data_IF_860222202727
#
_entry.id   IF_860222202727
#
_cell.length_a   1.000
_cell.length_b   1.000
_cell.length_c   1.000
_cell.angle_alpha   90.00
_cell.angle_beta   90.00
_cell.angle_gamma   90.00
#
_symmetry.space_group_name_H-M   'P 1'
#
loop_
_entity.id
_entity.type
_entity.pdbx_description
1 polymer ?
#
# COMPACT_ATOMS: atom_id res chain seq x y z
N UNK A 1 -3.17 -36.59 12.84
CA UNK A 1 -1.64 -36.08 11.96
C UNK A 1 -1.82 -34.77 11.61
N UNK A 2 -1.91 -33.49 11.04
CA UNK A 2 -2.16 -32.38 10.77
C UNK A 2 -1.38 -32.47 10.07
N UNK A 3 -1.96 -32.38 8.44
CA UNK A 3 -1.71 -31.72 7.06
C UNK A 3 -1.00 -30.24 6.96
N UNK A 4 -0.10 -30.56 8.03
CA UNK A 4 0.79 -28.87 6.85
C UNK A 4 0.85 -29.06 4.93
N UNK A 5 -0.42 -28.85 4.68
CA UNK A 5 0.27 -28.89 3.41
C UNK A 5 0.98 -27.17 3.37
N UNK A 6 2.06 -27.51 2.72
CA UNK A 6 3.42 -26.20 2.69
C UNK A 6 2.10 -25.91 1.56
N UNK A 7 2.04 -24.53 1.64
CA UNK A 7 1.21 -23.26 0.39
C UNK A 7 2.02 -23.43 -0.77
N UNK A 8 1.74 -23.10 -1.77
CA UNK A 8 2.57 -23.38 -3.11
C UNK A 8 2.90 -21.37 -3.40
N UNK A 9 4.54 -21.08 -2.75
CA UNK A 9 4.57 -20.14 -3.05
C UNK A 9 4.24 -19.71 -4.17
N UNK A 10 3.65 -19.88 -5.09
CA UNK A 10 3.64 -19.03 -6.53
C UNK A 10 2.14 -18.99 -6.39
N UNK A 11 1.10 -19.57 -5.95
CA UNK A 11 -0.24 -19.21 -5.23
C UNK A 11 -0.47 -18.24 -4.38
N UNK A 12 0.23 -18.37 -3.65
CA UNK A 12 0.50 -17.29 -2.58
C UNK A 12 0.62 -16.08 -3.33
N UNK A 13 1.76 -15.64 -3.59
CA UNK A 13 1.97 -14.27 -4.51
C UNK A 13 1.37 -13.98 -5.49
N UNK A 14 0.59 -14.49 -6.03
CA UNK A 14 -0.76 -14.34 -7.12
C UNK A 14 -2.06 -14.01 -6.17
N UNK A 15 -2.33 -14.98 -5.13
CA UNK A 15 -3.07 -14.37 -4.32
C UNK A 15 -3.10 -12.56 -3.63
N UNK A 16 -1.82 -12.33 -3.19
CA UNK A 16 -1.17 -11.18 -2.70
C UNK A 16 -1.44 -10.40 -3.60
N UNK A 17 -0.69 -10.42 -4.85
CA UNK A 17 -1.39 -9.73 -6.47
C UNK A 17 -2.61 -9.12 -6.60
N UNK A 18 -3.24 -10.03 -6.68
CA UNK A 18 -4.98 -10.02 -6.93
C UNK A 18 -5.46 -8.97 -5.86
N UNK A 19 -5.24 -9.12 -4.52
CA UNK A 19 -5.51 -8.59 -3.37
C UNK A 19 -5.08 -7.23 -3.29
N UNK A 20 -4.12 -6.55 -3.86
CA UNK A 20 -2.95 -5.48 -3.91
C UNK A 20 -3.36 -4.75 -5.30
N UNK A 21 -3.99 -5.34 -6.23
CA UNK A 21 -4.52 -5.06 -7.32
C UNK A 21 -5.88 -4.44 -7.37
N UNK A 22 -6.78 -5.90 -6.48
CA UNK A 22 -8.00 -5.22 -6.09
C UNK A 22 -8.12 -3.83 -5.18
N UNK A 23 -7.66 -4.05 -4.12
CA UNK A 23 -7.30 -2.70 -3.62
C UNK A 23 -6.87 -1.17 -4.12
N UNK A 24 -5.91 -1.72 -5.21
CA UNK A 24 -5.56 -0.38 -5.89
C UNK A 24 -6.96 0.28 -6.46
N UNK A 25 -7.67 -0.75 -7.23
CA UNK A 25 -8.97 -0.65 -8.01
C UNK A 25 -10.10 0.48 -7.20
N UNK A 26 -10.42 -0.29 -6.13
CA UNK A 26 -11.09 0.39 -5.00
C UNK A 26 -10.59 2.40 -4.51
N UNK A 27 -9.63 1.75 -4.77
CA UNK A 27 -9.29 3.10 -4.02
C UNK A 27 -8.64 4.66 -5.33
N UNK A 28 -8.52 3.97 -6.34
CA UNK A 28 -8.59 5.21 -7.81
C UNK A 28 -10.20 5.24 -8.02
N UNK A 29 -11.29 4.41 -7.76
CA UNK A 29 -12.71 4.30 -7.80
C UNK A 29 -13.16 5.52 -6.68
N UNK A 30 -12.59 5.21 -5.26
CA UNK A 30 -13.46 6.04 -4.56
C UNK A 30 -12.24 7.96 -4.60
N UNK A 31 -11.19 7.98 -5.03
CA UNK A 31 -10.88 9.27 -5.45
C UNK A 31 -11.81 9.88 -6.39
N UNK A 32 -11.83 9.60 -8.22
CA UNK A 32 -12.44 9.76 -8.83
C UNK A 32 -13.79 10.26 -8.89
N UNK A 33 -14.23 9.39 -7.34
CA UNK A 33 -15.90 9.49 -7.25
C UNK A 33 -16.15 10.81 -6.64
N UNK A 34 -15.13 11.18 -5.37
CA UNK A 34 -15.43 12.21 -4.67
C UNK A 34 -13.44 12.67 -3.82
N UNK A 35 -12.88 12.88 -4.44
CA UNK A 35 -11.32 13.71 -3.85
C UNK A 35 -11.87 14.75 -3.12
N UNK A 36 -13.08 15.63 -3.60
CA UNK A 36 -13.31 16.84 -2.67
C UNK A 36 -13.63 16.26 -1.37
N UNK A 37 -14.17 15.48 -0.64
CA UNK A 37 -14.26 14.94 0.28
C UNK A 37 -12.99 14.40 1.35
N UNK A 38 -12.40 14.56 0.86
CA UNK A 38 -10.90 14.16 1.19
C UNK A 38 -10.43 14.73 2.71
N UNK A 39 -10.09 14.11 3.73
CA UNK A 39 -10.03 15.52 4.60
C UNK A 39 -8.97 13.99 5.55
N UNK A 40 -7.52 14.64 6.06
CA UNK A 40 -6.56 14.10 6.72
C UNK A 40 -6.97 14.81 8.00
N UNK A 41 -7.95 14.92 8.44
CA UNK A 41 -8.63 15.03 9.91
C UNK A 41 -8.46 14.00 10.55
N UNK A 42 -7.45 13.20 11.54
CA UNK A 42 -7.65 12.25 12.85
C UNK A 42 -6.72 11.44 11.73
N UNK A 43 -5.90 11.42 10.95
CA UNK A 43 -4.85 10.52 10.13
C UNK A 43 -3.83 10.96 10.95
N UNK A 44 -3.14 10.61 11.68
CA UNK A 44 -1.38 10.47 12.40
C UNK A 44 -0.40 9.86 11.78
N UNK A 45 0.34 11.12 11.02
CA UNK A 45 0.86 10.56 9.94
C UNK A 45 2.26 10.20 11.01
N UNK A 46 3.30 8.84 10.46
CA UNK A 46 4.42 8.95 10.95
C UNK A 46 5.04 9.61 10.75
N UNK A 47 6.28 10.17 11.84
CA UNK A 47 7.54 10.96 11.99
C UNK A 47 8.04 11.08 10.75
N UNK A 48 8.71 9.64 10.15
CA UNK A 48 9.44 9.32 9.29
C UNK A 48 8.88 9.92 7.35
N UNK A 49 7.39 9.67 7.65
CA UNK A 49 6.87 9.92 6.23
C UNK A 49 6.43 11.79 6.36
N UNK A 50 6.30 12.44 7.56
CA UNK A 50 6.48 13.93 7.92
C UNK A 50 7.40 14.49 7.38
N UNK A 51 8.99 14.08 7.72
CA UNK A 51 9.70 14.59 7.56
C UNK A 51 10.77 13.57 6.44
N UNK A 52 10.47 12.68 5.96
CA UNK A 52 10.90 12.26 4.78
C UNK A 52 11.09 13.35 3.55
N UNK A 53 12.42 13.26 2.70
CA UNK A 53 12.35 14.38 2.05
C UNK A 53 13.45 13.17 0.65
N UNK A 54 12.75 13.20 -0.62
CA UNK A 54 13.34 12.34 -1.70
C UNK A 54 15.42 12.26 -1.29
N UNK A 55 16.33 11.72 -1.29
CA UNK A 55 17.18 11.39 -1.01
C UNK A 55 17.85 11.91 -0.06
N UNK A 56 16.75 11.46 1.01
CA UNK A 56 17.45 11.51 2.45
C UNK A 56 18.50 10.42 2.45
N UNK A 57 19.15 10.22 3.63
CA UNK A 57 19.80 8.84 4.08
C UNK A 57 18.35 8.09 4.81
N UNK A 58 18.59 6.92 4.48
CA UNK A 58 17.49 6.22 5.15
C UNK A 58 17.84 5.72 6.37
N UNK A 59 17.00 6.25 7.55
CA UNK A 59 17.29 5.36 8.85
C UNK A 59 17.03 4.01 8.98
N UNK A 60 17.23 3.30 10.21
CA UNK A 60 17.08 1.59 10.20
C UNK A 60 15.33 1.30 9.72
N UNK A 61 15.01 0.60 8.52
CA UNK A 61 14.05 0.51 7.68
C UNK A 61 13.21 -0.21 9.12
N UNK A 62 13.58 -1.60 9.67
CA UNK A 62 13.53 -2.38 10.66
C UNK A 62 12.15 -0.72 11.68
N UNK A 63 13.25 -0.12 12.02
CA UNK A 63 11.98 0.93 13.11
C UNK A 63 10.94 1.78 12.93
N UNK A 64 10.59 1.09 11.52
CA UNK A 64 9.50 2.18 10.98
C UNK A 64 8.08 1.50 10.73
N UNK A 65 8.77 -0.01 9.94
CA UNK A 65 8.12 -0.58 9.38
C UNK A 65 6.59 -0.84 9.34
N UNK A 66 6.27 -1.27 10.53
CA UNK A 66 4.90 -1.56 11.17
C UNK A 66 4.21 -0.20 11.18
N UNK A 67 4.88 1.04 11.95
CA UNK A 67 4.38 2.22 11.90
C UNK A 67 3.96 2.97 10.57
N UNK A 68 4.33 2.72 9.75
CA UNK A 68 3.98 2.86 8.02
C UNK A 68 3.13 2.42 7.16
N UNK A 69 3.07 1.21 7.40
CA UNK A 69 2.05 0.00 7.43
C UNK A 69 0.79 0.03 7.68
N UNK A 70 0.42 0.41 9.21
CA UNK A 70 -0.45 0.67 10.00
C UNK A 70 -0.92 1.94 9.36
N UNK A 71 -0.35 3.01 9.00
CA UNK A 71 -0.61 4.51 8.61
C UNK A 71 -1.27 3.93 7.02
N UNK A 72 -0.56 3.52 6.08
CA UNK A 72 -1.25 2.90 4.98
C UNK A 72 -2.72 2.30 4.54
N UNK A 73 -2.70 1.67 6.37
CA UNK A 73 -4.16 0.66 6.69
C UNK A 73 -5.31 2.00 6.70
N UNK A 74 -4.83 3.29 7.66
CA UNK A 74 -5.66 4.37 7.75
C UNK A 74 -6.15 5.05 6.82
N UNK A 75 -5.17 5.49 6.26
CA UNK A 75 -4.58 6.10 5.09
C UNK A 75 -5.99 5.43 3.90
N UNK A 76 -5.37 4.54 3.38
CA UNK A 76 -6.13 3.60 1.99
C UNK A 76 -7.81 3.40 2.70
N UNK A 77 -7.86 3.00 4.04
CA UNK A 77 -9.26 3.27 4.23
C UNK A 77 -9.95 4.75 4.47
N UNK A 78 -9.59 5.40 4.38
CA UNK A 78 -9.92 6.83 4.47
C UNK A 78 -10.19 6.61 2.91
N UNK A 79 -9.61 6.63 2.03
CA UNK A 79 -8.97 7.13 0.58
C UNK A 79 -10.76 6.24 -0.09
N UNK A 80 -10.71 4.86 0.36
CA UNK A 80 -12.56 4.04 0.32
C UNK A 80 -13.15 4.55 0.55
N UNK A 81 -13.49 5.15 1.91
CA UNK A 81 -14.77 5.93 2.29
C UNK A 81 -15.19 6.87 1.78
N UNK A 82 -14.71 7.66 0.68
CA UNK A 82 -15.13 8.97 -0.41
C UNK A 82 -15.55 7.78 -1.21
N UNK A 83 -15.87 7.03 -1.72
CA UNK A 83 -17.27 6.43 -2.14
C UNK A 83 -18.04 6.25 -1.55
N UNK A 84 -18.75 6.63 -0.07
CA UNK A 84 -19.39 6.40 0.55
C UNK A 84 -20.28 5.02 0.34
N UNK A 85 -19.40 3.85 0.26
CA UNK A 85 -20.12 2.23 -0.32
C UNK A 85 -19.50 1.50 1.33
N UNK A 86 -20.37 1.08 2.22
CA UNK A 86 -19.99 0.44 3.19
C UNK A 86 -19.03 -0.83 3.05
N UNK A 87 -19.54 -1.49 1.53
CA UNK A 87 -19.41 -2.49 1.29
C UNK A 87 -17.61 -2.66 1.14
N UNK A 88 -17.47 -1.44 -0.05
CA UNK A 88 -16.24 -1.69 -0.46
C UNK A 88 -15.17 -1.11 1.05
N UNK A 89 -15.39 -0.43 1.56
CA UNK A 89 -14.78 -0.20 2.93
C UNK A 89 -14.43 -1.27 3.90
N UNK A 90 -15.62 -2.53 3.88
CA UNK A 90 -15.50 -3.58 4.51
C UNK A 90 -14.49 -4.57 3.56
N UNK A 91 -14.14 -4.57 2.33
CA UNK A 91 -13.38 -4.95 1.54
C UNK A 91 -11.88 -4.53 1.80
N UNK A 92 -11.92 -3.25 1.65
CA UNK A 92 -10.45 -3.03 2.33
C UNK A 92 -9.80 -3.12 3.51
N UNK A 93 -10.97 -3.33 4.28
CA UNK A 93 -10.37 -4.12 5.56
C UNK A 93 -9.88 -5.20 5.80
N UNK A 94 -10.72 -5.86 4.52
CA UNK A 94 -10.44 -7.43 4.62
C UNK A 94 -8.80 -7.40 3.46
N UNK A 95 -8.81 -6.75 2.51
CA UNK A 95 -7.37 -6.45 2.10
C UNK A 95 -6.56 -6.12 3.03
N UNK A 96 -6.40 -5.48 3.64
CA UNK A 96 -5.39 -5.08 4.77
C UNK A 96 -5.04 -5.89 5.26
N UNK A 97 -6.04 -6.19 5.98
CA UNK A 97 -5.58 -7.48 6.98
C UNK A 97 -4.75 -8.80 6.21
N UNK A 98 -5.11 -9.20 4.98
CA UNK A 98 -4.57 -10.37 4.37
C UNK A 98 -2.95 -9.65 3.61
N UNK A 99 -2.87 -8.25 3.48
CA UNK A 99 -1.85 -8.37 3.16
C UNK A 99 -1.07 -7.21 3.83
N UNK A 100 -0.66 -7.16 5.17
CA UNK A 100 -0.25 -6.48 6.11
C UNK A 100 1.25 -6.93 6.32
N UNK A 101 1.12 -8.19 6.23
CA UNK A 101 2.79 -9.01 6.76
C UNK A 101 3.68 -8.83 5.49
N UNK A 102 2.84 -9.00 4.06
CA UNK A 102 3.73 -8.45 2.66
C UNK A 102 3.97 -7.26 3.08
N UNK A 103 3.12 -5.86 3.29
CA UNK A 103 3.51 -4.34 3.11
C UNK A 103 4.48 -4.26 4.04
N UNK A 104 4.43 -4.92 5.39
CA UNK A 104 5.71 -4.79 6.11
C UNK A 104 6.81 -5.34 5.92
N UNK A 105 6.72 -6.58 5.52
CA UNK A 105 7.94 -7.05 4.89
C UNK A 105 8.97 -6.42 3.81
N UNK A 106 7.79 -5.20 2.96
CA UNK A 106 8.25 -4.68 1.74
C UNK A 106 8.53 -3.50 2.43
N UNK A 107 8.36 -3.27 3.44
CA UNK A 107 9.23 -1.59 4.16
C UNK A 107 9.91 -2.12 5.05
N UNK A 108 10.55 -3.31 5.35
CA UNK A 108 11.93 -3.84 6.16
C UNK A 108 13.00 -4.09 5.04
N UNK A 109 13.12 -3.99 3.31
CA UNK A 109 13.98 -3.73 2.67
C UNK A 109 13.96 -2.33 2.05
N UNK A 110 15.09 -2.05 2.54
CA UNK A 110 15.90 -0.96 2.40
C UNK A 110 15.00 -0.08 1.18
N UNK A 111 15.71 -0.47 0.26
CA UNK A 111 15.41 0.06 -1.27
C UNK A 111 13.97 0.47 -1.67
N UNK A 112 13.19 -0.90 -1.06
CA UNK A 112 11.90 -0.57 -1.33
C UNK A 112 11.05 0.22 -0.22
N UNK A 113 11.70 0.28 1.08
CA UNK A 113 10.95 1.27 1.94
C UNK A 113 11.30 2.65 1.16
N UNK A 114 12.61 3.08 0.51
CA UNK A 114 12.82 4.48 0.01
C UNK A 114 11.68 4.64 -1.01
N UNK A 115 11.69 4.01 -1.95
CA UNK A 115 10.28 4.35 -3.06
C UNK A 115 9.17 4.57 -1.93
N UNK A 116 8.88 3.37 -1.41
CA UNK A 116 7.49 3.29 -0.96
C UNK A 116 7.74 4.61 -0.47
N UNK A 117 8.27 5.25 1.18
CA UNK A 117 8.59 6.38 1.72
C UNK A 117 8.41 7.43 0.07
N UNK A 118 8.73 7.48 -0.87
CA UNK A 118 8.66 8.95 -1.97
C UNK A 118 7.53 8.92 -2.44
N UNK A 119 6.41 8.02 -2.86
CA UNK A 119 5.50 7.57 -3.19
C UNK A 119 4.48 8.01 -2.07
N UNK A 120 4.81 7.44 -0.91
CA UNK A 120 3.67 7.69 0.24
C UNK A 120 3.70 9.60 0.45
N UNK A 121 4.95 10.21 0.27
CA UNK A 121 4.75 11.65 0.27
C UNK A 121 4.54 12.20 -0.92
N UNK A 122 4.60 11.77 -1.96
CA UNK A 122 3.73 12.02 -3.60
C UNK A 122 2.49 11.34 -3.37
N UNK A 123 1.60 10.84 -3.26
CA UNK A 123 0.23 10.62 -2.62
C UNK A 123 -0.33 11.61 -1.82
N UNK A 124 0.12 11.75 -0.61
CA UNK A 124 -0.21 13.03 -0.11
C UNK A 124 -0.18 14.47 0.05
N UNK A 125 0.62 14.42 -0.79
CA UNK A 125 0.69 15.93 -1.55
C UNK A 125 -0.15 15.76 -2.84
N UNK A 126 -0.67 15.26 -3.69
CA UNK A 126 -2.04 14.70 -4.57
C UNK A 126 -2.77 15.26 -3.81
N UNK A 127 -3.54 13.95 -2.98
CA UNK A 127 -4.44 14.01 -1.98
C UNK A 127 -4.69 15.69 -1.49
N UNK A 128 -3.95 16.39 -0.89
CA UNK A 128 -3.12 17.86 -0.45
C UNK A 128 -3.71 18.53 -1.17
N UNK A 129 -3.48 18.46 -2.69
CA UNK A 129 -3.60 19.46 -3.54
C UNK A 129 -5.17 19.13 -4.52
N UNK A 130 -5.71 17.88 -3.98
CA UNK A 130 -7.16 17.58 -4.90
C UNK A 130 -6.97 17.09 -6.12
N UNK A 131 -5.57 16.66 -6.22
CA UNK A 131 -5.14 16.27 -8.17
C UNK A 131 -5.77 14.40 -7.99
N UNK A 132 -6.65 14.66 -8.34
CA UNK A 132 -7.52 12.85 -8.46
C UNK A 132 -6.10 12.38 -9.55
N UNK A 133 -5.95 12.92 -10.85
CA UNK A 133 -5.18 12.22 -12.14
C UNK A 133 -4.04 11.80 -11.36
N UNK A 134 -3.34 12.84 -10.82
CA UNK A 134 -1.84 12.30 -9.89
C UNK A 134 -1.90 11.19 -8.49
N UNK A 135 -3.26 11.56 -8.33
CA UNK A 135 -3.42 10.30 -6.93
C UNK A 135 -3.83 8.96 -8.02
N UNK A 136 -4.20 8.96 -8.92
CA UNK A 136 -4.57 7.55 -9.54
C UNK A 136 -3.24 7.34 -10.48
N UNK A 137 -2.26 7.73 -11.01
CA UNK A 137 -0.92 7.61 -11.13
C UNK A 137 -0.13 7.21 -10.20
N UNK A 138 0.28 7.67 -9.06
CA UNK A 138 0.67 7.54 -8.66
C UNK A 138 0.63 5.90 -7.76
N UNK A 139 -1.00 5.94 -7.27
CA UNK A 139 -1.40 4.29 -6.95
C UNK A 139 -1.32 3.30 -7.95
N UNK A 140 -1.53 3.42 -9.40
CA UNK A 140 -1.46 2.77 -10.07
C UNK A 140 -0.05 2.31 -10.29
N UNK A 141 1.17 3.20 -10.16
CA UNK A 141 2.82 3.10 -10.63
C UNK A 141 3.11 1.74 -9.21
N UNK A 142 2.21 1.69 -7.91
CA UNK A 142 2.59 1.24 -6.66
C UNK A 142 1.95 -0.09 -6.91
N UNK A 143 0.96 -0.06 -8.14
CA UNK A 143 0.39 -1.49 -7.98
C UNK A 143 1.02 -1.98 -9.21
N UNK A 144 1.94 -1.71 -9.89
CA UNK A 144 2.94 -1.99 -11.61
C UNK A 144 4.21 -2.46 -10.07
N UNK A 145 4.51 -1.83 -9.78
CA UNK A 145 6.13 -1.94 -8.80
C UNK A 145 5.70 -2.89 -7.72
N UNK A 146 4.63 -3.28 -6.89
CA UNK A 146 4.57 -4.41 -5.99
C UNK A 146 4.42 -5.74 -6.90
N UNK A 147 3.34 -5.91 -8.10
CA UNK A 147 3.38 -6.55 -9.39
C UNK A 147 4.86 -7.29 -9.53
N UNK A 148 5.71 -6.52 -9.88
CA UNK A 148 7.48 -6.84 -10.50
C UNK A 148 7.95 -7.51 -9.20
N UNK A 149 8.04 -6.86 -7.78
CA UNK A 149 8.12 -7.06 -6.48
C UNK A 149 7.78 -8.79 -6.05
N UNK A 150 6.52 -9.39 -6.40
CA UNK A 150 5.77 -10.37 -5.74
C UNK A 150 6.56 -11.29 -6.89
N UNK A 151 6.39 -10.97 -8.30
CA UNK A 151 6.94 -11.52 -9.70
C UNK A 151 8.66 -12.55 -9.50
N UNK A 152 9.36 -11.11 -8.67
CA UNK A 152 10.49 -11.59 -8.29
C UNK A 152 10.98 -12.40 -7.10
N UNK A 153 9.89 -12.00 -6.28
CA UNK A 153 9.99 -12.79 -4.76
C UNK A 153 9.60 -14.05 -4.92
N UNK A 154 8.85 -14.88 -5.57
CA UNK A 154 8.06 -15.76 -5.98
C UNK A 154 8.55 -16.77 -7.53
N UNK A 155 9.49 -15.79 -8.06
CA UNK A 155 9.81 -16.68 -9.31
C UNK A 155 10.49 -17.69 -8.86
N UNK A 156 10.08 -19.08 -9.99
CA UNK A 156 10.69 -20.24 -9.58
C UNK A 156 12.65 -19.74 -10.17
N UNK A 157 13.13 -20.47 -8.79
CA UNK A 157 14.41 -20.53 -9.42
C UNK A 157 14.70 -21.24 -10.47
N UNK A 158 15.20 -20.71 -11.86
CA UNK A 158 15.49 -21.85 -12.43
C UNK A 158 16.66 -22.37 -12.38
N UNK A 159 16.87 -23.42 -11.85
CA UNK A 159 18.01 -24.24 -11.73
C UNK A 159 18.39 -24.67 -13.26
#
# INVERSE_FOLDING_TARGET
MSAHLKRDPETEGRKIRDDLEFATAIMIYAIRKNLGGFSFSGLRIPRIVETWQAGNQMLDSESFATDVATFHEHLYERIVALAHNQEMTRQMWELNERTRIFREGELRRPDAARDILDKTANLLNALFNRNDELCSAILAECAERRYRLIMETFAPMRL
#
